data_IF_723324047381
#
_entry.id   IF_723324047381
#
_cell.length_a   1.000
_cell.length_b   1.000
_cell.length_c   1.000
_cell.angle_alpha   90.00
_cell.angle_beta   90.00
_cell.angle_gamma   90.00
#
_symmetry.space_group_name_H-M   'P 1'
#
loop_
_entity.id
_entity.type
_entity.pdbx_description
1 polymer ?
#
# COMPACT_ATOMS: atom_id res chain seq x y z
N UNK A 1 19.60 18.51 -12.53
CA UNK A 1 19.34 17.24 -11.31
C UNK A 1 17.59 16.87 -12.21
N UNK A 2 17.81 15.73 -12.59
CA UNK A 2 16.39 14.91 -13.40
C UNK A 2 15.24 14.97 -11.88
N UNK A 3 14.49 15.37 -11.71
CA UNK A 3 13.15 15.51 -10.94
C UNK A 3 12.90 14.18 -10.43
N UNK A 4 13.43 13.70 -9.40
CA UNK A 4 13.24 12.85 -8.67
C UNK A 4 11.63 13.24 -7.48
N UNK A 5 11.09 12.15 -7.97
CA UNK A 5 9.38 12.10 -6.88
C UNK A 5 9.76 11.00 -6.07
N UNK A 6 9.56 11.30 -4.93
CA UNK A 6 9.00 10.19 -3.61
C UNK A 6 7.51 10.50 -3.47
N UNK A 7 7.72 8.72 -3.05
CA UNK A 7 6.01 7.93 -2.83
C UNK A 7 6.09 7.56 -1.63
N UNK A 8 4.87 7.69 -0.49
CA UNK A 8 5.66 7.09 0.50
C UNK A 8 3.57 6.63 1.00
N UNK A 9 3.38 5.37 1.03
CA UNK A 9 1.85 5.26 1.45
C UNK A 9 1.94 4.55 2.73
N UNK A 10 1.06 4.49 2.92
CA UNK A 10 0.55 3.86 4.36
C UNK A 10 -1.03 3.45 4.31
N UNK A 11 -1.36 2.06 4.81
CA UNK A 11 -2.59 1.05 5.19
C UNK A 11 -2.70 2.02 6.86
N UNK A 12 -3.69 2.95 7.03
CA UNK A 12 -3.47 2.65 9.23
C UNK A 12 -4.42 1.77 9.24
N UNK A 13 -5.01 0.72 8.47
CA UNK A 13 -5.75 -0.60 9.29
C UNK A 13 -4.80 -1.41 9.28
N UNK A 14 -4.16 -1.84 8.34
CA UNK A 14 -2.63 -2.93 8.89
C UNK A 14 -1.19 -2.32 9.21
N UNK A 15 -0.58 -1.41 9.01
CA UNK A 15 0.83 -0.48 9.34
C UNK A 15 1.39 -0.72 8.60
N UNK A 16 0.92 -1.38 7.42
CA UNK A 16 1.29 -1.46 5.97
C UNK A 16 2.48 -0.23 5.48
N UNK A 17 3.41 0.44 5.88
CA UNK A 17 4.23 1.00 5.10
C UNK A 17 5.08 1.12 4.33
N UNK A 18 5.33 1.79 2.89
CA UNK A 18 6.00 1.35 2.17
C UNK A 18 6.66 2.59 1.05
N UNK A 19 7.66 2.76 0.43
CA UNK A 19 8.46 4.14 0.29
C UNK A 19 8.83 3.58 -1.26
N UNK A 20 9.27 4.41 -2.43
CA UNK A 20 9.89 4.32 -3.23
C UNK A 20 10.11 5.66 -3.86
N UNK A 21 11.61 5.85 -4.61
CA UNK A 21 11.57 6.91 -5.56
C UNK A 21 11.48 6.43 -6.86
N UNK A 22 10.41 7.72 -7.88
CA UNK A 22 10.60 7.46 -9.49
C UNK A 22 11.47 8.62 -10.30
N UNK A 23 11.14 8.55 -11.66
CA UNK A 23 11.99 9.32 -12.07
C UNK A 23 11.35 10.28 -13.13
N UNK A 24 9.76 9.83 -13.21
CA UNK A 24 8.86 10.68 -13.80
C UNK A 24 7.37 10.74 -13.78
N UNK A 25 6.74 11.60 -13.87
CA UNK A 25 5.26 11.56 -13.69
C UNK A 25 4.34 10.81 -14.05
N UNK A 26 4.86 10.13 -15.13
CA UNK A 26 3.92 8.66 -15.59
C UNK A 26 4.27 7.74 -14.22
N UNK A 27 5.06 7.67 -14.06
CA UNK A 27 5.71 6.07 -13.00
C UNK A 27 5.05 6.63 -11.81
N UNK A 28 4.93 8.08 -11.01
CA UNK A 28 4.31 8.42 -10.15
C UNK A 28 2.91 8.27 -10.27
N UNK A 29 2.20 8.71 -11.20
CA UNK A 29 0.86 8.33 -11.51
C UNK A 29 0.41 7.18 -12.11
N UNK A 30 1.18 6.22 -12.31
CA UNK A 30 0.90 4.58 -12.40
C UNK A 30 1.21 3.87 -10.64
N UNK A 31 2.09 4.62 -10.18
CA UNK A 31 1.85 4.29 -8.85
C UNK A 31 0.63 4.16 -7.31
N UNK A 32 0.57 5.88 -7.73
CA UNK A 32 -0.62 6.50 -7.17
C UNK A 32 -2.04 5.68 -7.56
N UNK A 33 -2.28 5.65 -9.28
CA UNK A 33 -3.53 4.82 -9.40
C UNK A 33 -3.17 3.15 -8.87
N UNK A 34 -2.35 2.03 -9.06
CA UNK A 34 -2.25 1.16 -8.34
C UNK A 34 -2.45 1.23 -6.91
N UNK A 35 -1.96 2.57 -6.24
CA UNK A 35 -2.30 2.39 -4.91
C UNK A 35 -3.50 2.79 -4.32
N UNK A 36 -4.17 3.26 -5.23
CA UNK A 36 -5.94 4.10 -4.99
C UNK A 36 -5.95 4.71 -3.49
N UNK A 37 -5.17 5.50 -3.14
CA UNK A 37 -4.95 5.83 -2.01
C UNK A 37 -6.65 6.71 -1.85
N UNK A 38 -7.12 6.49 -0.52
CA UNK A 38 -8.31 7.67 -0.17
C UNK A 38 -8.13 9.12 0.23
N UNK A 39 -6.33 9.44 0.93
CA UNK A 39 -6.68 10.50 0.47
C UNK A 39 -4.79 11.19 0.17
N UNK A 40 -4.54 11.50 0.07
CA UNK A 40 -3.32 12.06 -0.69
C UNK A 40 -2.40 13.40 -0.19
N UNK A 41 -1.57 13.34 0.48
CA UNK A 41 -0.16 14.56 1.16
C UNK A 41 0.25 15.15 -0.34
N UNK A 42 0.51 16.42 -0.39
CA UNK A 42 1.07 17.19 -1.32
C UNK A 42 2.06 18.28 -0.56
N UNK A 43 3.25 18.39 -0.81
CA UNK A 43 3.79 19.65 -0.15
C UNK A 43 2.73 21.34 -1.02
N UNK A 44 2.89 22.25 -0.43
CA UNK A 44 2.74 23.52 -0.95
C UNK A 44 3.16 24.25 -2.87
N UNK A 45 4.01 23.69 -2.14
CA UNK A 45 4.81 23.80 -3.44
C UNK A 45 4.58 22.79 -4.95
N UNK A 46 3.83 21.97 -4.47
CA UNK A 46 3.56 21.04 -5.61
C UNK A 46 3.41 21.52 -6.41
N UNK A 47 3.50 21.67 -7.81
CA UNK A 47 2.74 22.39 -8.97
C UNK A 47 2.77 21.38 -10.22
N UNK A 48 2.04 20.37 -10.29
CA UNK A 48 1.56 19.08 -10.89
C UNK A 48 -0.16 19.19 -10.81
N UNK A 49 -0.42 20.23 -12.26
CA UNK A 49 -1.91 20.02 -12.11
C UNK A 49 -2.29 19.04 -12.87
N UNK A 50 -1.95 18.29 -13.36
CA UNK A 50 -1.90 17.28 -14.36
C UNK A 50 -2.66 16.13 -13.53
N UNK A 51 -1.80 15.61 -12.87
CA UNK A 51 -1.74 14.57 -11.69
C UNK A 51 -2.46 15.32 -10.59
N UNK A 52 -2.70 16.01 -10.30
CA UNK A 52 -3.86 16.87 -9.10
C UNK A 52 -5.20 16.12 -9.77
N UNK A 53 -5.67 16.49 -11.07
CA UNK A 53 -6.79 16.55 -11.49
C UNK A 53 -7.09 15.27 -11.82
N UNK A 54 -6.37 13.96 -12.20
CA UNK A 54 -6.22 12.54 -12.81
C UNK A 54 -6.26 12.48 -11.27
N UNK A 55 -5.82 12.86 -10.04
CA UNK A 55 -6.41 11.90 -8.40
C UNK A 55 -7.74 12.82 -8.16
N UNK A 56 -8.38 13.66 -8.16
CA UNK A 56 -9.55 14.06 -8.08
C UNK A 56 -10.53 13.16 -8.72
N UNK A 57 -10.15 13.51 -10.15
CA UNK A 57 -11.68 12.70 -11.36
C UNK A 57 -11.05 11.75 -11.36
N UNK A 58 -10.34 10.26 -11.27
CA UNK A 58 -10.26 9.49 -11.58
C UNK A 58 -10.48 8.46 -9.78
N UNK A 59 -9.60 8.80 -9.13
CA UNK A 59 -9.43 7.96 -7.69
C UNK A 59 -10.42 8.71 -6.58
N UNK A 60 -10.52 10.06 -7.08
CA UNK A 60 -11.67 10.72 -5.93
C UNK A 60 -11.18 10.80 -4.10
N UNK A 61 -9.92 11.14 -4.51
CA UNK A 61 -9.21 10.43 -3.51
C UNK A 61 -9.17 12.41 -2.50
N UNK A 62 -9.25 12.53 -1.48
CA UNK A 62 -9.08 14.05 -0.52
C UNK A 62 -7.27 14.17 -0.80
N UNK A 63 -7.41 15.26 -1.01
CA UNK A 63 -5.88 16.17 -1.34
C UNK A 63 -5.87 17.14 -0.28
N UNK A 64 -4.86 17.00 0.59
CA UNK A 64 -4.23 17.98 1.75
C UNK A 64 -3.08 18.23 1.23
N UNK A 65 -2.56 19.69 1.84
CA UNK A 65 -1.70 20.51 1.46
C UNK A 65 -1.14 20.07 2.77
N UNK A 66 0.60 20.53 2.92
CA UNK A 66 1.54 20.46 4.31
C UNK A 66 2.59 21.06 3.93
N UNK A 67 2.79 22.21 4.78
CA UNK A 67 4.24 23.70 4.81
C UNK A 67 5.05 22.68 4.27
N UNK A 68 5.87 22.91 3.56
CA UNK A 68 6.72 22.76 2.84
C UNK A 68 7.80 22.17 3.47
N UNK A 69 8.43 22.82 4.48
CA UNK A 69 9.46 22.67 5.27
C UNK A 69 9.00 21.19 6.32
N UNK A 70 7.60 20.16 6.01
CA UNK A 70 7.22 19.31 6.53
C UNK A 70 7.99 18.23 5.88
N UNK A 71 8.27 18.56 3.81
CA UNK A 71 8.87 17.77 3.43
C UNK A 71 10.73 17.84 3.55
N UNK A 72 11.28 18.67 4.18
CA UNK A 72 12.64 19.04 4.68
C UNK A 72 13.18 17.15 4.79
N UNK A 73 14.38 17.06 4.48
CA UNK A 73 15.14 15.67 4.17
C UNK A 73 15.36 15.42 5.71
N UNK A 74 16.25 16.60 6.48
CA UNK A 74 16.41 16.20 7.86
C UNK A 74 15.77 16.06 8.45
N UNK A 75 14.55 16.94 8.63
CA UNK A 75 13.36 17.17 9.79
C UNK A 75 12.47 15.83 9.22
N UNK A 76 12.28 15.51 8.33
CA UNK A 76 11.77 13.90 7.64
C UNK A 76 12.81 12.69 8.29
N UNK A 77 13.84 12.60 8.07
CA UNK A 77 14.46 11.30 8.52
C UNK A 77 14.84 11.59 10.12
N UNK A 78 14.84 12.84 10.60
CA UNK A 78 14.68 12.86 12.19
C UNK A 78 13.20 12.43 12.76
N UNK A 79 12.60 12.32 12.02
CA UNK A 79 10.71 11.82 12.69
C UNK A 79 10.92 10.32 12.22
N UNK A 80 11.26 10.01 11.13
CA UNK A 80 11.02 8.37 10.65
C UNK A 80 12.27 7.67 11.77
N UNK A 81 13.66 8.51 12.16
CA UNK A 81 14.35 7.52 13.17
C UNK A 81 13.72 7.85 14.65
N UNK A 82 12.72 8.43 15.24
CA UNK A 82 12.21 8.85 16.20
C UNK A 82 10.86 7.83 16.46
N UNK A 83 10.40 7.61 15.42
CA UNK A 83 8.44 6.84 15.09
C UNK A 83 9.61 5.27 15.29
N UNK A 84 10.60 5.21 14.66
CA UNK A 84 10.71 3.50 14.10
C UNK A 84 12.25 3.25 15.50
N UNK A 85 12.29 3.97 16.32
CA UNK A 85 13.11 4.23 17.25
C UNK A 85 15.04 3.43 17.06
N UNK A 86 15.57 4.08 15.87
CA UNK A 86 16.41 3.50 14.68
C UNK A 86 17.44 4.71 14.70
N UNK A 87 19.10 3.87 14.74
CA UNK A 87 20.10 5.01 14.00
C UNK A 87 20.23 5.58 13.12
N UNK A 88 19.53 4.26 12.06
CA UNK A 88 19.60 5.06 10.65
C UNK A 88 18.44 3.54 9.61
N UNK A 89 18.49 4.92 8.45
CA UNK A 89 17.68 4.12 7.59
C UNK A 89 17.72 3.02 6.80
N UNK A 90 19.12 2.78 6.69
CA UNK A 90 20.24 1.39 5.92
C UNK A 90 19.09 0.37 6.07
N UNK A 91 18.96 -0.08 7.30
CA UNK A 91 18.20 -1.61 7.63
C UNK A 91 16.87 -1.64 6.67
N UNK A 92 16.06 -0.41 6.34
CA UNK A 92 14.96 -0.23 5.22
C UNK A 92 15.31 0.14 3.81
N UNK A 93 16.73 0.08 3.91
CA UNK A 93 17.14 0.03 2.12
C UNK A 93 16.60 1.46 1.91
N UNK A 94 16.08 2.66 2.50
CA UNK A 94 15.90 4.21 1.94
C UNK A 94 17.19 5.13 2.58
N UNK A 95 18.04 4.96 3.21
CA UNK A 95 18.79 6.17 3.75
C UNK A 95 19.49 7.14 2.67
N UNK A 96 19.37 6.74 1.49
CA UNK A 96 19.98 7.15 0.07
C UNK A 96 18.77 8.03 -0.77
N UNK A 97 17.37 7.24 -0.51
CA UNK A 97 16.33 7.47 -1.51
C UNK A 97 15.96 8.81 -0.72
N UNK A 98 16.51 10.30 -1.00
CA UNK A 98 15.95 11.69 -0.26
C UNK A 98 14.63 11.80 -0.57
N UNK A 99 14.06 11.74 -1.77
CA UNK A 99 13.01 12.45 -1.71
C UNK A 99 11.51 11.50 -1.45
N UNK A 100 11.29 10.06 -1.23
CA UNK A 100 11.04 9.17 -0.41
C UNK A 100 11.23 9.53 1.17
N UNK A 101 12.37 9.58 1.42
CA UNK A 101 12.19 9.88 3.04
C UNK A 101 11.98 11.14 2.95
N UNK A 102 11.54 11.84 2.35
CA UNK A 102 10.91 13.68 2.86
C UNK A 102 9.62 13.33 2.91
N UNK A 103 8.59 12.50 1.73
CA UNK A 103 7.61 11.96 1.79
C UNK A 103 6.82 10.98 2.73
N UNK A 104 7.87 9.99 3.43
CA UNK A 104 7.38 9.12 4.40
C UNK A 104 7.65 10.13 5.54
N UNK A 105 8.17 10.71 6.25
CA UNK A 105 8.40 11.43 6.95
C UNK A 105 7.37 12.58 7.03
N UNK A 106 6.92 13.42 5.71
CA UNK A 106 5.29 14.05 6.07
C UNK A 106 4.21 13.53 6.33
N UNK A 107 4.45 12.14 6.04
CA UNK A 107 3.28 10.95 6.29
C UNK A 107 3.22 10.47 7.75
N UNK A 108 4.27 10.45 8.08
CA UNK A 108 4.14 9.78 9.97
C UNK A 108 4.05 11.05 10.79
N UNK A 109 4.15 12.46 10.26
CA UNK A 109 3.99 13.66 10.70
C UNK A 109 2.64 14.09 11.05
N UNK A 110 1.71 13.88 9.53
CA UNK A 110 0.32 14.03 9.50
C UNK A 110 -0.61 13.06 9.86
N UNK A 111 0.24 11.67 9.80
CA UNK A 111 -0.23 10.60 10.97
C UNK A 111 -0.71 11.17 12.33
N UNK A 112 -0.06 11.10 13.32
CA UNK A 112 0.10 11.95 14.43
C UNK A 112 -0.34 13.15 14.79
N UNK A 113 -0.37 13.92 13.95
CA UNK A 113 -1.38 15.28 13.87
C UNK A 113 -2.86 14.91 13.79
N UNK A 114 -3.14 13.97 13.11
CA UNK A 114 -4.31 13.24 12.91
C UNK A 114 -5.14 12.62 13.76
N UNK A 115 -4.64 11.57 14.30
CA UNK A 115 -4.57 10.42 15.34
C UNK A 115 -5.12 10.78 16.78
N UNK A 116 -3.90 11.62 16.94
CA UNK A 116 -3.51 12.27 17.97
C UNK A 116 -3.74 11.28 19.61
N UNK A 117 -2.68 10.20 18.72
CA UNK A 117 -1.82 8.79 19.27
C UNK A 117 -0.87 8.31 18.64
N UNK A 118 -0.13 7.71 19.23
CA UNK A 118 1.12 7.08 18.93
C UNK A 118 0.56 5.65 17.73
N UNK A 119 1.02 5.61 16.72
CA UNK A 119 0.89 4.64 15.75
C UNK A 119 1.55 3.76 16.10
N UNK A 120 1.86 3.21 17.22
CA UNK A 120 2.69 2.14 17.58
C UNK A 120 2.57 0.63 16.57
N UNK A 121 1.30 0.23 15.68
CA UNK A 121 1.55 -0.66 14.69
C UNK A 121 2.27 -0.54 13.38
N UNK A 122 2.79 0.71 13.24
CA UNK A 122 3.23 1.05 12.15
C UNK A 122 4.86 0.80 12.20
N UNK A 123 5.26 -0.32 12.17
CA UNK A 123 6.24 -0.64 12.93
C UNK A 123 7.61 -0.78 12.08
N UNK A 124 7.74 -1.01 10.94
CA UNK A 124 8.64 -1.13 9.76
C UNK A 124 8.34 -0.24 8.63
N UNK A 125 9.09 0.20 8.29
CA UNK A 125 9.09 0.74 6.56
C UNK A 125 9.50 -0.10 5.25
N UNK A 126 9.05 -0.48 4.21
CA UNK A 126 9.55 -0.89 3.11
C UNK A 126 9.42 -0.24 2.50
N UNK A 127 11.17 -0.39 1.67
CA UNK A 127 11.36 0.02 0.48
C UNK A 127 11.35 -0.57 -0.92
N UNK A 128 10.63 -0.36 -1.66
CA UNK A 128 10.71 -1.08 -2.93
C UNK A 128 10.59 -0.30 -4.33
N UNK A 129 10.80 -0.86 -5.55
CA UNK A 129 11.34 -0.74 -6.87
C UNK A 129 10.35 -1.37 -7.80
N UNK A 130 9.98 -0.27 -8.52
CA UNK A 130 9.07 -0.89 -9.82
C UNK A 130 9.20 -1.61 -10.52
N UNK A 131 10.79 -1.94 -10.78
CA UNK A 131 11.40 -3.10 -11.36
C UNK A 131 11.40 -4.42 -11.13
N UNK A 132 10.80 -4.72 -10.02
CA UNK A 132 10.01 -5.80 -9.42
C UNK A 132 9.55 -6.64 -9.91
N UNK A 133 8.14 -5.78 -10.23
CA UNK A 133 7.11 -6.33 -10.99
C UNK A 133 6.53 -5.65 -12.14
N UNK A 134 5.90 -6.43 -13.07
CA UNK A 134 5.48 -5.67 -14.23
C UNK A 134 4.45 -4.21 -14.17
N UNK A 135 5.69 -3.60 -14.80
CA UNK A 135 4.70 -1.75 -14.95
C UNK A 135 3.11 -2.04 -15.34
N UNK A 136 2.43 -1.94 -15.22
CA UNK A 136 0.92 -1.73 -15.50
C UNK A 136 0.22 -0.32 -15.04
N UNK A 137 0.83 0.45 -16.03
CA UNK A 137 0.02 2.16 -16.54
C UNK A 137 -1.39 1.76 -16.03
N UNK A 138 -1.90 3.15 -15.53
CA UNK A 138 -3.59 3.17 -15.19
C UNK A 138 -4.25 2.94 -16.50
N UNK A 139 -4.05 3.00 -17.55
CA UNK A 139 -4.48 2.89 -18.96
C UNK A 139 -4.86 1.15 -19.07
N UNK A 140 -3.80 0.71 -18.74
CA UNK A 140 -3.41 -0.53 -19.04
C UNK A 140 -4.73 -1.36 -17.81
N UNK A 141 -4.42 -0.91 -16.63
CA UNK A 141 -5.39 -1.42 -15.22
C UNK A 141 -7.00 -1.29 -15.79
N UNK A 142 -6.89 -0.34 -15.93
CA UNK A 142 -8.51 0.60 -16.49
C UNK A 142 -9.02 -0.49 -17.80
N UNK A 143 -8.02 -0.81 -18.53
CA UNK A 143 -8.68 -1.47 -19.36
C UNK A 143 -9.00 -2.94 -19.06
N UNK A 144 -8.29 -3.33 -18.90
CA UNK A 144 -8.48 -5.01 -18.40
C UNK A 144 -8.96 -5.09 -17.04
N UNK A 145 -9.91 -3.60 -16.54
CA UNK A 145 -11.09 -4.24 -15.99
C UNK A 145 -10.34 -4.63 -14.47
N UNK A 146 -9.24 -4.81 -13.94
CA UNK A 146 -8.63 -5.63 -12.99
C UNK A 146 -9.01 -5.86 -11.63
N UNK A 147 -9.52 -4.13 -11.43
CA UNK A 147 -10.44 -4.23 -10.01
C UNK A 147 -11.33 -3.46 -10.04
N UNK A 148 -11.69 -2.48 -11.32
CA UNK A 148 -13.04 -1.60 -11.20
C UNK A 148 -13.18 -1.85 -12.76
N UNK A 149 -14.61 -1.89 -12.80
CA UNK A 149 -14.76 -1.81 -13.78
C UNK A 149 -15.38 0.15 -14.26
N UNK A 150 -14.73 -0.18 -16.33
CA UNK A 150 -14.95 0.86 -16.80
C UNK A 150 -16.45 1.60 -17.04
N UNK A 151 -17.38 0.78 -16.70
CA UNK A 151 -19.01 0.93 -16.80
C UNK A 151 -19.48 2.08 -15.69
N UNK A 152 -19.62 1.67 -14.54
CA UNK A 152 -20.05 1.87 -13.30
C UNK A 152 -19.03 2.18 -12.25
N UNK A 153 -18.07 1.83 -12.56
CA UNK A 153 -16.75 1.94 -11.03
C UNK A 153 -16.89 1.31 -10.03
N UNK A 154 -17.65 0.41 -10.22
CA UNK A 154 -18.15 -0.93 -9.56
C UNK A 154 -16.88 -1.94 -9.75
N UNK A 155 -16.96 -3.35 -8.39
CA UNK A 155 -15.78 -4.36 -8.40
C UNK A 155 -16.62 -5.66 -9.91
N UNK A 156 -18.02 -5.50 -10.26
CA UNK A 156 -18.80 -6.34 -10.86
C UNK A 156 -17.73 -5.79 -12.04
N UNK A 157 -18.15 -7.64 -12.67
CA UNK A 157 -17.57 -7.85 -13.82
C UNK A 157 -15.84 -7.78 -14.64
N UNK A 158 -15.23 -7.64 -12.59
CA UNK A 158 -13.66 -7.17 -12.84
C UNK A 158 -13.18 -8.83 -12.97
N UNK A 159 -11.70 -8.60 -13.15
CA UNK A 159 -11.10 -10.04 -12.88
C UNK A 159 -11.29 -10.27 -11.70
N UNK A 160 -10.60 -9.40 -10.40
CA UNK A 160 -10.78 -9.57 -9.32
C UNK A 160 -12.16 -10.30 -8.30
N UNK A 161 -13.56 -9.62 -9.25
CA UNK A 161 -14.97 -10.15 -9.05
C UNK A 161 -14.58 -11.97 -9.67
N UNK A 162 -14.00 -12.06 -10.51
CA UNK A 162 -14.22 -13.63 -10.81
C UNK A 162 -13.09 -14.32 -10.31
N UNK A 163 -11.77 -13.76 -9.17
CA UNK A 163 -10.86 -14.98 -8.95
C UNK A 163 -10.95 -14.48 -7.34
N UNK A 164 -11.95 -13.60 -6.69
CA UNK A 164 -11.88 -13.58 -5.45
C UNK A 164 -12.69 -14.59 -4.97
N UNK A 165 -12.39 -16.21 -4.52
CA UNK A 165 -13.12 -16.90 -3.98
C UNK A 165 -11.92 -17.16 -2.46
N UNK A 166 -11.32 -15.98 -1.85
CA UNK A 166 -11.07 -16.05 -0.32
C UNK A 166 -11.89 -16.36 0.71
N UNK A 167 -11.09 -17.00 1.71
CA UNK A 167 -11.95 -16.92 3.12
C UNK A 167 -12.08 -16.28 3.95
N UNK A 168 -10.87 -15.08 3.81
CA UNK A 168 -10.33 -14.09 4.44
C UNK A 168 -10.57 -12.46 3.89
N UNK A 169 -10.66 -11.45 4.84
CA UNK A 169 -10.62 -10.32 4.60
C UNK A 169 -9.23 -10.04 3.64
N UNK A 170 -8.34 -10.40 5.02
CA UNK A 170 -6.69 -10.38 4.63
C UNK A 170 -6.77 -10.99 3.11
N UNK A 171 -6.86 -12.40 2.80
CA UNK A 171 -6.27 -12.66 1.30
C UNK A 171 -7.31 -12.33 0.40
N UNK A 172 -8.34 -11.87 0.45
CA UNK A 172 -8.87 -10.41 -0.40
C UNK A 172 -7.95 -9.70 -0.72
N UNK A 173 -7.24 -8.72 -0.10
CA UNK A 173 -6.25 -7.69 0.05
C UNK A 173 -5.44 -8.32 -0.70
N UNK A 174 -4.20 -9.62 -0.11
CA UNK A 174 -3.54 -10.25 -0.53
C UNK A 174 -3.90 -10.39 -2.33
N UNK A 175 -4.83 -11.09 -2.55
CA UNK A 175 -5.04 -11.10 -4.01
C UNK A 175 -5.16 -10.53 -5.04
N UNK A 176 -5.63 -9.13 -4.87
CA UNK A 176 -5.98 -7.71 -5.17
C UNK A 176 -4.50 -7.33 -5.50
N UNK A 177 -3.69 -7.55 -4.69
CA UNK A 177 -2.14 -6.82 -4.31
C UNK A 177 -1.10 -7.55 -5.60
N UNK A 178 -1.88 -8.88 -5.94
CA UNK A 178 -1.12 -9.11 -6.58
C UNK A 178 -1.40 -9.63 -7.88
N UNK A 179 -2.43 -9.31 -8.22
CA UNK A 179 -3.51 -9.28 -9.50
C UNK A 179 -2.86 -7.32 -10.04
N UNK A 180 -2.17 -6.59 -9.21
CA UNK A 180 -1.82 -5.17 -9.37
C UNK A 180 -0.31 -5.36 -9.05
N UNK A 181 0.36 -6.05 -8.86
CA UNK A 181 1.59 -5.90 -9.04
C UNK A 181 2.54 -7.65 -9.03
N UNK A 182 2.18 -7.98 -10.46
CA UNK A 182 2.96 -9.39 -11.28
C UNK A 182 4.24 -9.49 -10.77
N UNK A 183 4.66 -10.77 -10.38
CA UNK A 183 6.41 -10.91 -10.25
C UNK A 183 6.46 -10.91 -11.66
N UNK A 184 8.15 -10.30 -11.24
CA UNK A 184 8.90 -10.25 -12.81
C UNK A 184 9.96 -11.66 -12.78
N UNK A 185 10.03 -11.95 -11.28
CA UNK A 185 11.08 -12.94 -11.06
C UNK A 185 10.30 -14.27 -11.28
N UNK A 186 11.09 -14.99 -12.10
CA UNK A 186 10.54 -16.91 -11.95
C UNK A 186 10.61 -17.37 -10.94
N UNK A 187 11.42 -17.32 -9.70
CA UNK A 187 11.66 -17.97 -8.66
C UNK A 187 10.17 -17.96 -7.70
N UNK A 188 10.04 -16.92 -7.27
CA UNK A 188 8.72 -16.44 -7.03
C UNK A 188 7.67 -17.10 -7.16
N UNK A 189 7.23 -16.61 -8.95
CA UNK A 189 6.05 -17.39 -9.88
C UNK A 189 6.12 -18.81 -9.36
N UNK A 190 7.51 -19.26 -10.03
CA UNK A 190 7.39 -21.45 -9.74
C UNK A 190 7.20 -21.51 -8.14
N UNK A 191 7.32 -20.46 -7.15
CA UNK A 191 7.00 -21.11 -5.30
C UNK A 191 5.40 -21.01 -5.53
N UNK A 192 4.80 -19.87 -5.79
CA UNK A 192 3.30 -19.91 -5.97
C UNK A 192 3.04 -20.90 -6.81
N UNK A 193 3.46 -21.23 -7.62
CA UNK A 193 2.33 -22.47 -8.76
C UNK A 193 2.89 -23.76 -8.42
N UNK A 194 4.02 -23.87 -7.29
CA UNK A 194 4.22 -25.32 -6.63
C UNK A 194 2.70 -25.33 -5.54
N UNK A 195 2.97 -24.49 -4.92
CA UNK A 195 2.01 -24.20 -3.63
C UNK A 195 0.67 -23.96 -4.32
N UNK A 196 0.53 -24.02 -5.28
CA UNK A 196 -1.12 -24.10 -6.21
C UNK A 196 -1.29 -25.42 -6.74
N UNK A 197 -0.79 -26.01 -6.78
CA UNK A 197 -0.23 -27.65 -7.49
C UNK A 197 -0.57 -28.33 -6.18
N UNK A 198 0.15 -28.47 -5.20
CA UNK A 198 0.35 -28.90 -3.97
C UNK A 198 -1.35 -29.25 -3.47
N UNK A 199 -2.03 -27.42 -2.84
CA UNK A 199 -3.33 -27.49 -2.86
C UNK A 199 -4.05 -28.27 -4.04
N UNK A 200 -3.98 -27.93 -5.30
CA UNK A 200 -4.83 -28.82 -6.46
C UNK A 200 -4.80 -30.30 -6.35
N UNK A 201 -3.50 -31.08 -5.56
CA UNK A 201 -3.80 -32.22 -5.73
C UNK A 201 -4.30 -33.03 -4.29
N UNK A 202 -4.51 -32.30 -3.27
CA UNK A 202 -4.91 -32.36 -2.19
C UNK A 202 -5.67 -32.01 -2.17
N UNK A 203 -7.46 -32.39 -2.36
CA UNK A 203 -8.51 -31.78 -2.06
C UNK A 203 -9.44 -31.54 -0.69
N UNK A 204 -8.72 -32.85 -0.07
CA UNK A 204 -9.14 -33.38 1.40
C UNK A 204 -8.86 -31.85 2.40
N UNK A 205 -7.20 -31.93 2.17
CA UNK A 205 -6.09 -30.74 3.09
C UNK A 205 -6.77 -29.08 2.37
N UNK A 206 -7.06 -29.19 1.04
CA UNK A 206 -7.60 -27.85 0.63
C UNK A 206 -8.97 -27.62 1.21
N UNK A 207 -9.74 -28.29 1.53
CA UNK A 207 -10.98 -27.92 1.74
C UNK A 207 -11.07 -27.72 3.74
N UNK A 208 -10.12 -28.43 4.32
CA UNK A 208 -10.39 -28.57 5.83
C UNK A 208 -9.45 -27.01 5.53
N UNK A 209 -8.17 -26.50 4.89
CA UNK A 209 -7.89 -24.67 5.03
C UNK A 209 -8.67 -24.03 4.66
N UNK A 210 -9.75 -24.41 4.26
CA UNK A 210 -10.78 -23.27 3.64
C UNK A 210 -11.63 -23.38 4.69
N UNK A 211 -12.23 -24.26 5.50
CA UNK A 211 -12.73 -24.57 6.91
C UNK A 211 -12.03 -23.67 7.56
N UNK A 212 -11.35 -23.77 7.94
CA UNK A 212 -9.98 -23.24 9.18
C UNK A 212 -9.91 -21.90 8.94
N UNK A 213 -9.33 -21.29 7.54
CA UNK A 213 -9.30 -20.11 7.45
C UNK A 213 -10.92 -19.17 7.26
N UNK A 214 -11.94 -19.92 6.93
CA UNK A 214 -13.74 -18.95 7.33
C UNK A 214 -13.34 -18.58 8.94
N UNK A 215 -13.28 -19.35 9.65
CA UNK A 215 -13.38 -19.14 10.92
C UNK A 215 -12.48 -17.64 11.64
N UNK A 216 -11.19 -17.73 10.56
CA UNK A 216 -10.49 -16.48 11.52
C UNK A 216 -11.05 -14.98 10.94
N UNK A 217 -10.76 -13.84 11.88
CA UNK A 217 -11.00 -12.57 12.28
C UNK A 217 -9.77 -12.22 11.37
N UNK A 218 -10.10 -10.95 10.52
CA UNK A 218 -9.53 -9.94 10.12
C UNK A 218 -8.45 -9.62 10.77
N UNK A 219 -7.03 -10.80 11.63
CA UNK A 219 -5.92 -10.38 12.58
C UNK A 219 -5.61 -9.38 12.38
N UNK A 220 -4.94 -8.73 10.76
CA UNK A 220 -4.02 -7.82 10.53
C UNK A 220 -4.96 -6.94 11.01
N UNK A 221 -6.30 -6.25 11.13
CA UNK A 221 -6.92 -5.35 11.25
C UNK A 221 -7.33 -5.20 12.85
N UNK A 222 -7.59 -5.98 13.33
CA UNK A 222 -7.76 -6.17 14.60
C UNK A 222 -6.34 -5.75 15.51
N UNK A 223 -5.21 -6.43 15.29
CA UNK A 223 -3.85 -5.67 15.94
C UNK A 223 -3.91 -4.29 15.67
N UNK A 224 -4.05 -3.64 14.10
CA UNK A 224 -3.79 -2.01 14.64
C UNK A 224 -4.81 -1.40 15.48
N UNK A 225 -6.08 -1.81 15.55
CA UNK A 225 -7.24 -1.37 16.30
C UNK A 225 -6.87 -1.53 18.12
N UNK A 226 -5.93 -2.64 18.23
CA UNK A 226 -5.86 -2.85 19.27
C UNK A 226 -4.58 -2.13 19.78
N UNK A 227 -4.05 -1.59 19.09
CA UNK A 227 -2.71 -1.20 19.16
C UNK A 227 -2.81 0.35 19.00
N UNK A 228 -3.75 1.14 18.16
CA UNK A 228 -4.26 2.40 18.05
C UNK A 228 -5.89 3.03 19.58
N UNK A 229 -5.96 1.53 20.07
CA UNK A 229 -7.23 1.76 21.55
C UNK A 229 -8.29 2.09 21.15
N UNK A 230 -8.48 1.64 19.51
CA UNK A 230 -9.57 1.69 18.96
C UNK A 230 -10.77 0.55 18.94
N UNK A 231 -9.87 -0.69 19.15
CA UNK A 231 -10.70 -1.86 19.45
C UNK A 231 -11.80 -2.30 20.45
N UNK A 232 -12.88 -2.82 19.86
CA UNK A 232 -14.41 -2.98 21.19
C UNK A 232 -13.88 -4.69 21.57
N UNK A 233 -15.08 -4.61 22.78
CA UNK A 233 -14.52 -5.92 23.57
C UNK A 233 -15.01 -7.45 22.92
N UNK A 234 -15.66 -7.12 21.99
CA UNK A 234 -16.14 -8.26 20.98
C UNK A 234 -14.51 -9.01 20.02
N UNK A 235 -13.85 -7.41 19.94
CA UNK A 235 -12.60 -7.70 19.14
C UNK A 235 -11.72 -8.67 19.82
N UNK A 236 -11.50 -8.05 21.39
CA UNK A 236 -10.40 -8.45 21.90
C UNK A 236 -10.41 -10.01 22.32
N UNK A 237 -12.02 -10.27 22.37
CA UNK A 237 -12.02 -11.67 22.88
C UNK A 237 -12.29 -12.58 21.60
N UNK A 238 -12.07 -11.86 20.42
CA UNK A 238 -11.96 -12.93 19.07
C UNK A 238 -11.01 -13.54 18.98
#
# INVERSE_FOLDING_TARGET
IEATYGLASVDVSTGEFAVTELEDLSDLWSEVNRIGPAECLFSEDFESQEILDQINIELKATINYLPDWRFDHQSARSELLDHFSILSLDGFGCENMLAATCAAGALIYYLHETQKQEVLHIQSLRTYTNHNFMVLDADTLRNLELIQSMRDGSSKGTLLEMLDQTMTSMGARCLKQWLLQPHLKTDLINQRLEAVDELKSRIALQEELREALREMYDIQRLISRISLGTANAREVLA
#
